data_IF_808116537969
#
_entry.id   IF_808116537969
#
_cell.length_a   1.000
_cell.length_b   1.000
_cell.length_c   1.000
_cell.angle_alpha   90.00
_cell.angle_beta   90.00
_cell.angle_gamma   90.00
#
_symmetry.space_group_name_H-M   'P 1'
#
loop_
_entity.id
_entity.type
_entity.pdbx_description
1 polymer ?
#
# COMPACT_ATOMS: atom_id res chain seq x y z
N UNK A 1 8.62 18.81 -1.97
CA UNK A 1 8.92 18.18 -3.18
C UNK A 1 7.78 18.05 -3.74
N UNK A 2 8.26 17.93 -4.84
CA UNK A 2 6.94 18.36 -6.07
C UNK A 2 6.71 17.02 -6.95
N UNK A 3 5.54 16.62 -7.29
CA UNK A 3 4.97 15.48 -7.99
C UNK A 3 5.37 16.26 -9.63
N UNK A 4 5.92 14.77 -10.19
CA UNK A 4 5.94 15.01 -11.51
C UNK A 4 4.63 14.56 -12.18
N UNK A 5 3.51 15.36 -12.43
CA UNK A 5 1.95 15.02 -13.09
C UNK A 5 2.48 14.41 -14.40
N UNK A 6 1.76 13.57 -14.77
CA UNK A 6 1.15 13.15 -16.12
C UNK A 6 0.28 11.96 -15.77
N UNK A 7 -0.68 11.62 -17.05
CA UNK A 7 -1.06 10.73 -17.10
C UNK A 7 -0.47 9.55 -17.18
N UNK A 8 -1.02 8.17 -16.28
CA UNK A 8 -0.70 7.19 -16.09
C UNK A 8 -1.57 5.90 -15.59
N UNK A 9 -1.37 4.80 -16.27
CA UNK A 9 -2.01 3.53 -16.56
C UNK A 9 -1.89 2.77 -14.81
N UNK A 10 -3.22 3.47 -13.41
CA UNK A 10 -2.95 2.78 -12.27
C UNK A 10 -3.12 0.90 -12.53
N UNK A 11 -3.65 0.64 -13.31
CA UNK A 11 -4.08 -0.90 -13.14
C UNK A 11 -2.33 -1.34 -13.74
N UNK A 12 -1.46 -0.74 -14.77
CA UNK A 12 -0.52 -0.88 -14.96
C UNK A 12 0.61 -1.08 -13.70
N UNK A 13 0.53 0.22 -13.10
CA UNK A 13 1.14 0.38 -11.78
C UNK A 13 1.18 -0.53 -11.01
N UNK A 14 -0.23 -1.02 -10.72
CA UNK A 14 -0.35 -1.98 -9.49
C UNK A 14 0.24 -3.70 -10.22
N UNK A 15 -0.10 -3.89 -11.54
CA UNK A 15 0.99 -5.40 -11.87
C UNK A 15 2.11 -4.93 -12.14
N UNK A 16 3.24 -3.90 -12.16
CA UNK A 16 4.68 -3.83 -12.12
C UNK A 16 4.79 -3.87 -10.62
N UNK A 17 3.96 -3.66 -9.91
CA UNK A 17 4.41 -3.86 -8.14
C UNK A 17 4.22 -5.11 -7.75
N UNK A 18 3.26 -5.76 -8.43
CA UNK A 18 2.76 -7.35 -8.20
C UNK A 18 3.90 -8.34 -8.67
N UNK A 19 4.84 -7.71 -10.00
CA UNK A 19 5.47 -8.45 -10.29
C UNK A 19 6.86 -8.48 -9.72
N UNK A 20 7.59 -6.94 -8.80
CA UNK A 20 8.14 -7.09 -8.16
C UNK A 20 8.26 -7.74 -6.89
N UNK A 21 7.31 -7.97 -6.52
CA UNK A 21 7.48 -8.59 -5.30
C UNK A 21 7.22 -10.06 -5.27
N UNK A 22 6.19 -10.28 -6.59
CA UNK A 22 6.49 -12.25 -6.89
C UNK A 22 7.10 -12.55 -6.09
N UNK A 23 8.51 -12.98 -6.64
CA UNK A 23 8.85 -14.00 -6.49
C UNK A 23 9.29 -13.89 -4.74
N UNK A 24 9.46 -12.82 -4.11
CA UNK A 24 9.73 -13.18 -2.45
C UNK A 24 8.61 -13.28 -1.60
N UNK A 25 6.93 -13.20 -2.63
CA UNK A 25 5.80 -13.86 -1.82
C UNK A 25 6.15 -15.20 -2.02
N UNK A 26 6.34 -15.80 -3.68
CA UNK A 26 6.63 -17.44 -3.67
C UNK A 26 7.74 -18.30 -2.88
N UNK A 27 8.77 -17.32 -2.47
CA UNK A 27 9.75 -18.10 -1.49
C UNK A 27 9.04 -17.97 -0.32
N UNK A 28 7.99 -17.24 0.14
CA UNK A 28 7.54 -17.95 1.51
C UNK A 28 6.02 -17.98 1.42
N UNK A 29 5.93 -19.05 0.35
CA UNK A 29 4.61 -19.57 0.16
C UNK A 29 3.19 -18.86 0.64
N UNK A 30 3.59 -17.54 0.44
CA UNK A 30 2.69 -16.07 0.46
C UNK A 30 1.40 -16.13 -0.91
N UNK A 31 0.64 -16.20 -0.98
CA UNK A 31 -0.79 -16.22 -2.23
C UNK A 31 -0.86 -14.73 -2.57
N UNK A 32 -0.80 -14.14 -3.58
CA UNK A 32 -1.05 -12.61 -4.10
C UNK A 32 -2.37 -12.68 -5.03
N UNK A 33 -3.30 -11.88 -4.82
CA UNK A 33 -4.18 -11.94 -5.39
C UNK A 33 -4.26 -10.89 -6.03
N UNK A 34 -4.89 -9.55 -6.55
CA UNK A 34 -5.46 -9.11 -7.11
C UNK A 34 -6.94 -8.96 -7.53
N UNK A 35 -7.45 -7.52 -7.68
CA UNK A 35 -9.16 -7.36 -8.02
C UNK A 35 -8.71 -5.53 -8.67
N UNK A 36 -8.90 -5.53 -10.09
CA UNK A 36 -9.14 -4.45 -10.17
C UNK A 36 -10.34 -3.74 -11.23
N UNK A 37 -11.09 -2.87 -10.92
CA UNK A 37 -12.26 -2.18 -11.06
C UNK A 37 -11.77 -1.86 -12.90
N UNK A 38 -12.97 -2.69 -13.69
CA UNK A 38 -12.90 -2.45 -15.06
C UNK A 38 -12.62 -0.99 -15.41
N UNK A 39 -13.53 -0.19 -14.43
CA UNK A 39 -14.01 1.06 -15.19
C UNK A 39 -12.58 2.10 -14.86
N UNK A 40 -11.89 1.90 -14.06
CA UNK A 40 -10.61 2.45 -13.36
C UNK A 40 -9.58 2.75 -14.82
N UNK A 41 -9.49 3.87 -15.41
CA UNK A 41 -8.70 3.98 -16.43
C UNK A 41 -7.57 4.79 -16.15
N UNK A 42 -7.00 5.79 -17.00
CA UNK A 42 -6.03 6.57 -16.81
C UNK A 42 -5.89 7.51 -15.80
N UNK A 43 -5.46 7.39 -14.70
CA UNK A 43 -5.40 8.92 -13.56
C UNK A 43 -4.15 10.05 -13.95
N UNK A 44 -4.12 10.92 -13.38
CA UNK A 44 -3.33 11.77 -13.17
C UNK A 44 -2.64 12.05 -12.16
N UNK A 45 -1.22 11.94 -12.31
CA UNK A 45 -0.08 11.86 -10.93
C UNK A 45 1.26 11.47 -11.28
N UNK A 46 1.84 11.34 -9.96
CA UNK A 46 3.21 10.78 -10.10
C UNK A 46 3.39 9.30 -9.95
N UNK A 47 3.43 9.43 -11.18
CA UNK A 47 3.62 7.45 -11.64
C UNK A 47 4.51 7.06 -10.58
N UNK A 48 6.01 7.39 -10.56
CA UNK A 48 6.75 6.83 -9.75
C UNK A 48 6.41 6.64 -8.21
N UNK A 49 5.92 8.38 -7.53
CA UNK A 49 5.47 7.91 -6.29
C UNK A 49 4.53 6.79 -5.93
N UNK A 50 3.78 7.22 -6.99
CA UNK A 50 2.14 6.45 -6.40
C UNK A 50 2.97 4.51 -6.54
N UNK A 51 3.03 4.29 -7.90
CA UNK A 51 4.32 2.82 -7.24
C UNK A 51 5.80 2.73 -6.74
N UNK A 52 5.77 3.93 -5.67
CA UNK A 52 6.64 3.42 -4.55
C UNK A 52 5.45 3.22 -3.27
N UNK A 53 4.79 3.92 -3.38
CA UNK A 53 3.52 3.77 -2.38
C UNK A 53 3.07 1.93 -2.71
N UNK A 54 2.76 1.72 -3.55
CA UNK A 54 2.46 0.06 -4.00
C UNK A 54 3.42 -0.39 -3.17
N UNK A 55 4.77 -0.56 -3.45
CA UNK A 55 5.61 -1.18 -3.42
C UNK A 55 5.86 -1.24 -1.94
N UNK A 56 5.50 0.25 -1.25
CA UNK A 56 6.03 0.31 0.32
C UNK A 56 4.83 -0.75 1.02
N UNK A 57 3.76 -0.37 0.64
CA UNK A 57 2.73 -1.16 1.59
C UNK A 57 2.61 -3.01 0.68
N UNK A 58 3.33 -2.94 -0.22
CA UNK A 58 3.44 -4.81 -0.25
C UNK A 58 4.10 -5.30 0.51
N UNK A 59 5.26 -4.57 0.25
CA UNK A 59 7.07 -4.95 1.48
C UNK A 59 6.42 -5.42 2.57
N UNK A 60 5.26 -4.11 3.18
CA UNK A 60 5.37 -4.26 4.65
C UNK A 60 4.39 -4.95 4.58
N UNK A 61 3.74 -5.45 3.73
CA UNK A 61 2.20 -6.68 4.09
C UNK A 61 3.24 -8.58 4.20
N UNK A 62 4.54 -8.30 3.32
CA UNK A 62 5.37 -9.18 2.93
C UNK A 62 6.10 -9.69 4.44
N UNK A 63 6.29 -8.63 5.12
CA UNK A 63 6.86 -8.43 6.27
C UNK A 63 5.95 -9.07 7.62
N UNK A 64 4.82 -8.75 7.32
CA UNK A 64 3.95 -9.20 8.66
C UNK A 64 2.69 -10.25 8.67
N UNK A 65 3.64 -11.14 6.79
CA UNK A 65 2.18 -12.11 6.94
C UNK A 65 2.96 -13.11 6.83
N UNK A 66 3.03 -14.59 7.55
CA UNK A 66 3.65 -15.57 7.80
C UNK A 66 3.52 -16.34 7.08
N UNK A 67 4.17 -17.51 6.77
CA UNK A 67 4.02 -18.63 5.58
C UNK A 67 2.75 -18.78 5.86
N UNK A 68 2.50 -19.22 4.01
CA UNK A 68 1.40 -19.77 4.12
C UNK A 68 -0.04 -18.72 4.05
N UNK A 69 0.41 -17.79 4.19
CA UNK A 69 -0.45 -16.61 4.17
C UNK A 69 -1.30 -15.74 2.93
N UNK A 70 -1.62 -15.18 2.44
CA UNK A 70 -1.92 -14.00 1.73
C UNK A 70 -2.16 -12.48 1.58
N UNK A 71 -1.91 -11.87 0.89
CA UNK A 71 -1.80 -10.61 0.30
C UNK A 71 -2.63 -10.65 -0.97
N UNK A 72 -4.18 -9.60 -1.03
CA UNK A 72 -4.70 -8.88 -2.08
C UNK A 72 -4.93 -7.76 -2.14
N UNK A 73 -4.34 -7.43 -3.16
CA UNK A 73 -4.66 -5.79 -3.71
C UNK A 73 -5.82 -5.64 -4.68
N UNK A 74 -6.54 -4.65 -4.11
CA UNK A 74 -7.73 -3.92 -4.80
C UNK A 74 -8.05 -3.21 -5.47
N UNK A 75 -8.14 -2.57 -6.26
CA UNK A 75 -8.56 -1.10 -6.79
C UNK A 75 -10.18 -1.17 -7.08
N UNK A 76 -10.47 0.06 -6.55
CA UNK A 76 -11.78 0.59 -7.23
C UNK A 76 -11.95 2.19 -7.42
N UNK A 77 -12.98 2.55 -8.24
CA UNK A 77 -13.33 4.07 -8.78
C UNK A 77 -14.62 4.54 -7.92
N UNK A 78 -14.83 5.29 -7.76
CA UNK A 78 -15.87 5.66 -6.97
C UNK A 78 -16.13 7.44 -6.60
N UNK A 79 -17.06 8.30 -6.76
CA UNK A 79 -16.84 9.51 -6.46
C UNK A 79 -15.52 10.21 -7.76
N UNK A 80 -15.00 9.54 -8.71
CA UNK A 80 -14.14 10.75 -9.00
C UNK A 80 -12.75 10.48 -8.22
N UNK A 81 -12.88 9.29 -7.14
CA UNK A 81 -11.74 8.53 -6.51
C UNK A 81 -11.15 7.54 -6.74
N UNK A 82 -10.12 7.14 -7.38
CA UNK A 82 -9.52 5.80 -7.19
C UNK A 82 -9.37 5.34 -5.46
N UNK A 83 -9.95 4.23 -4.96
CA UNK A 83 -9.63 3.88 -3.64
C UNK A 83 -8.92 2.14 -4.33
N UNK A 84 -7.74 2.24 -3.84
CA UNK A 84 -6.32 0.85 -3.72
C UNK A 84 -6.33 0.55 -2.12
N UNK A 85 -6.59 -0.68 -1.67
CA UNK A 85 -6.40 -1.53 -1.20
C UNK A 85 -5.26 -2.61 -0.98
N UNK A 86 -4.98 -2.86 0.13
CA UNK A 86 -3.52 -3.98 0.44
C UNK A 86 -4.20 -4.44 1.49
N UNK A 87 -4.40 -6.02 1.38
CA UNK A 87 -4.95 -6.42 2.77
C UNK A 87 -3.96 -7.74 2.72
N UNK A 88 -3.52 -8.25 4.13
CA UNK A 88 -2.93 -9.55 4.30
C UNK A 88 -3.46 -9.80 5.10
N UNK A 89 -3.11 -11.66 5.77
CA UNK A 89 -3.56 -12.52 6.51
C UNK A 89 -2.59 -12.48 7.35
N UNK A 90 -2.41 -11.56 8.17
CA UNK A 90 -0.90 -11.31 8.86
C UNK A 90 -1.32 -10.89 10.26
N UNK A 91 -0.23 -10.54 11.31
CA UNK A 91 -0.53 -10.38 12.67
C UNK A 91 -1.47 -9.48 13.25
N UNK A 92 -1.98 -8.66 12.28
CA UNK A 92 -2.36 -7.40 12.16
C UNK A 92 -1.59 -6.38 13.07
N UNK A 93 -2.38 -4.95 13.72
CA UNK A 93 -2.14 -4.21 14.09
C UNK A 93 -2.91 -3.53 15.62
N UNK A 94 -1.92 -3.67 16.67
CA UNK A 94 -2.91 -2.97 17.51
C UNK A 94 -3.93 -1.64 17.55
N UNK A 95 -4.99 -1.34 18.01
CA UNK A 95 -5.19 -0.27 17.81
C UNK A 95 -4.59 0.83 18.15
N UNK A 96 -3.83 0.99 19.20
CA UNK A 96 -2.73 2.02 19.77
C UNK A 96 -1.80 2.12 19.17
N UNK A 97 -1.74 1.06 17.80
CA UNK A 97 -0.25 1.44 16.84
C UNK A 97 -0.73 1.66 15.82
N UNK A 98 -1.93 1.92 15.58
CA UNK A 98 -2.20 1.84 13.85
C UNK A 98 -1.89 3.23 13.43
N UNK A 99 -2.41 4.79 14.25
CA UNK A 99 -1.73 6.00 13.75
C UNK A 99 -0.11 5.93 13.80
N UNK A 100 0.41 5.12 14.76
CA UNK A 100 1.81 5.09 14.64
C UNK A 100 2.94 4.63 13.78
N UNK A 101 2.16 3.75 12.75
CA UNK A 101 2.70 3.15 11.70
C UNK A 101 2.87 4.06 10.90
N UNK A 102 2.32 5.26 10.75
CA UNK A 102 2.79 6.18 9.61
C UNK A 102 3.86 7.42 10.02
N UNK A 103 3.78 6.88 11.32
CA UNK A 103 5.15 8.06 11.54
C UNK A 103 6.30 7.97 11.80
N UNK A 104 7.51 8.92 11.15
CA UNK A 104 8.90 8.23 10.75
C UNK A 104 9.53 7.75 11.62
N UNK A 105 10.12 6.67 11.43
CA UNK A 105 11.22 5.79 12.21
C UNK A 105 10.40 5.28 13.04
N UNK A 106 9.31 5.20 13.23
CA UNK A 106 8.21 4.12 13.81
C UNK A 106 8.51 3.31 13.33
N UNK A 107 8.68 2.05 14.27
CA UNK A 107 8.25 0.28 13.82
C UNK A 107 7.46 -0.05 15.16
N UNK A 108 6.37 -1.01 14.28
CA UNK A 108 5.11 -1.31 15.41
C UNK A 108 6.15 -2.63 16.33
N UNK A 109 5.72 -3.29 16.94
CA UNK A 109 6.07 -4.28 17.18
C UNK A 109 7.43 -4.71 18.42
N UNK A 110 7.39 -5.83 18.72
CA UNK A 110 8.54 -6.08 20.05
C UNK A 110 9.83 -5.82 19.76
N UNK A 111 10.97 -5.12 20.55
CA UNK A 111 12.19 -5.10 20.34
C UNK A 111 13.25 -5.89 19.58
N UNK A 112 12.93 -7.44 20.18
CA UNK A 112 13.00 -8.50 19.09
C UNK A 112 12.89 -8.65 18.16
N UNK A 113 11.87 -8.80 17.68
CA UNK A 113 11.19 -8.50 16.06
C UNK A 113 12.14 -6.95 15.25
N UNK A 114 12.85 -6.85 15.00
CA UNK A 114 13.54 -6.25 14.61
C UNK A 114 13.09 -6.31 13.07
N UNK A 115 12.27 -5.77 12.64
CA UNK A 115 11.94 -5.55 11.36
C UNK A 115 12.95 -4.51 10.36
N UNK A 116 13.12 -5.38 9.15
CA UNK A 116 13.94 -4.93 8.10
C UNK A 116 13.37 -2.93 7.70
N UNK A 117 14.18 -2.46 8.04
CA UNK A 117 13.86 -1.06 7.14
C UNK A 117 14.08 0.60 8.14
N UNK A 118 13.72 1.26 7.46
CA UNK A 118 14.07 2.32 8.07
C UNK A 118 13.31 3.02 8.84
N UNK A 119 11.99 2.55 9.05
CA UNK A 119 10.78 3.13 9.69
C UNK A 119 10.10 4.32 8.43
N UNK A 120 10.76 4.35 7.25
CA UNK A 120 10.14 5.28 6.73
C UNK A 120 9.11 5.21 5.37
N UNK A 121 9.04 4.12 5.37
CA UNK A 121 8.66 3.77 3.97
C UNK A 121 6.61 4.08 4.45
N UNK A 122 6.07 3.98 5.09
CA UNK A 122 4.61 4.48 5.58
C UNK A 122 4.59 5.87 5.57
N UNK A 123 5.36 6.28 6.08
CA UNK A 123 5.75 7.67 6.02
C UNK A 123 5.77 8.21 5.14
N UNK A 124 6.71 8.24 4.14
CA UNK A 124 6.75 8.77 2.98
C UNK A 124 5.86 8.35 2.30
N UNK A 125 5.13 7.10 1.96
CA UNK A 125 3.96 6.64 1.56
C UNK A 125 2.67 7.91 1.58
N UNK A 126 2.33 7.78 3.10
CA UNK A 126 1.67 8.70 3.41
C UNK A 126 2.02 10.50 2.56
N UNK A 127 2.88 10.81 3.04
CA UNK A 127 3.41 12.00 2.12
C UNK A 127 3.05 12.26 0.71
N UNK A 128 3.59 11.06 0.16
CA UNK A 128 2.85 10.88 -1.53
C UNK A 128 1.51 10.99 -1.83
N UNK A 129 0.86 10.23 -1.19
CA UNK A 129 -0.47 10.33 -1.23
C UNK A 129 -0.98 11.58 -0.85
N UNK A 130 -0.69 12.27 0.60
CA UNK A 130 -1.26 13.55 0.82
C UNK A 130 -0.93 14.77 -0.21
N UNK A 131 0.32 14.61 -1.13
CA UNK A 131 0.87 15.40 -2.16
C UNK A 131 -0.37 15.07 -3.35
N UNK A 132 -0.43 14.34 -3.39
CA UNK A 132 -1.39 13.82 -4.50
C UNK A 132 -3.05 14.40 -3.93
N UNK A 133 -3.23 14.99 -2.98
CA UNK A 133 -4.47 15.37 -2.65
C UNK A 133 -5.49 14.18 -2.15
N UNK A 134 -5.16 12.63 -1.74
CA UNK A 134 -5.63 12.04 -1.08
C UNK A 134 -5.11 11.64 0.46
N UNK A 135 -5.55 10.39 0.70
CA UNK A 135 -5.35 10.03 2.41
C UNK A 135 -5.53 8.41 2.21
N UNK A 136 -4.39 8.03 3.41
CA UNK A 136 -3.94 6.94 3.98
C UNK A 136 -4.69 6.69 4.67
N UNK A 137 -4.89 5.48 5.08
CA UNK A 137 -5.09 4.95 6.41
C UNK A 137 -4.86 3.23 6.07
N UNK A 138 -5.44 2.87 7.53
CA UNK A 138 -4.88 0.96 7.82
C UNK A 138 -6.50 0.66 8.69
N UNK A 139 -6.47 -0.48 8.61
CA UNK A 139 -7.94 -0.98 9.34
C UNK A 139 -7.28 -2.13 9.49
N UNK A 140 -7.54 -2.86 10.86
CA UNK A 140 -6.51 -3.50 11.30
C UNK A 140 -7.30 -4.39 12.60
N UNK A 141 -7.06 -5.84 12.74
CA UNK A 141 -7.05 -6.20 13.82
C UNK A 141 -6.00 -7.57 14.20
N UNK A 142 -5.55 -7.39 15.37
CA UNK A 142 -4.78 -8.29 15.76
C UNK A 142 -5.34 -9.38 16.00
N UNK A 143 -4.44 -10.78 15.52
CA UNK A 143 -4.46 -12.26 15.00
C UNK A 143 -5.34 -12.37 13.44
N UNK A 144 -5.56 -11.20 13.12
CA UNK A 144 -6.40 -11.54 12.02
C UNK A 144 -5.97 -11.10 10.41
N UNK A 145 -5.45 -10.05 10.49
CA UNK A 145 -4.51 -9.07 9.45
C UNK A 145 -4.71 -7.71 9.38
N UNK A 146 -4.50 -7.01 8.51
CA UNK A 146 -4.26 -5.52 8.32
C UNK A 146 -4.91 -5.67 6.55
N UNK A 147 -5.62 -4.01 6.21
CA UNK A 147 -5.82 -3.66 5.38
C UNK A 147 -5.46 -2.27 5.44
N UNK A 148 -4.06 -1.80 4.49
CA UNK A 148 -3.60 -0.07 4.53
C UNK A 148 -5.01 0.10 2.96
N UNK A 149 -5.10 1.41 2.87
CA UNK A 149 -6.21 1.72 2.07
C UNK A 149 -5.48 2.81 1.58
N UNK A 150 -5.09 3.41 0.11
CA UNK A 150 -4.87 4.63 0.30
C UNK A 150 -6.06 5.38 -1.03
N UNK A 151 -6.30 6.85 -0.94
CA UNK A 151 -7.06 7.18 -2.24
C UNK A 151 -6.34 8.13 -3.22
N UNK A 152 -6.61 8.43 -4.46
CA UNK A 152 -6.51 9.08 -5.12
C UNK A 152 -6.89 9.19 -6.45
N UNK A 153 -7.04 11.51 -6.34
CA UNK A 153 -8.05 11.56 -7.23
C UNK A 153 -8.14 11.35 -8.62
N UNK A 154 -9.06 10.78 -9.00
CA UNK A 154 -8.95 10.44 -10.78
C UNK A 154 -8.77 11.33 -11.78
N UNK A 155 -9.78 12.82 -11.34
CA UNK A 155 -9.90 14.12 -11.75
C UNK A 155 -9.16 14.97 -10.93
N UNK A 156 -8.13 16.01 -11.45
CA UNK A 156 -7.30 16.98 -10.96
C UNK A 156 -8.03 18.22 -11.53
N UNK A 157 -9.06 19.18 -11.18
CA UNK A 157 -9.63 20.60 -11.30
C UNK A 157 -8.65 21.47 -11.26
N UNK A 158 -8.48 21.97 -12.25
CA UNK A 158 -7.54 23.15 -12.86
C UNK A 158 -7.51 24.24 -12.00
#
# INVERSE_FOLDING_TARGET
MELEVADFDLPSAIDNALILVRERASRRGITLGHSVDERLGPIRGDERKVKQVLLNLLSNALKFTPEGGRIDVSARVHDEVAEVSVTDTGVGIAPEDQEAVFEEFRQVGTADKKVEGTGLGLALSRKFVELHGGRIWVKSELGTGSTFIFTLPVRREE
#
